data_IF_486264912166
#
_entry.id   IF_486264912166
#
_cell.length_a   1.000
_cell.length_b   1.000
_cell.length_c   1.000
_cell.angle_alpha   90.00
_cell.angle_beta   90.00
_cell.angle_gamma   90.00
#
_symmetry.space_group_name_H-M   'P 1'
#
loop_
_entity.id
_entity.type
_entity.pdbx_description
1 polymer ?
#
# COMPACT_ATOMS: atom_id res chain seq x y z
N UNK A 1 -7.66 16.78 3.35
CA UNK A 1 -6.07 16.80 3.62
C UNK A 1 -5.90 15.64 2.74
N UNK A 2 -4.74 15.64 1.70
CA UNK A 2 -4.47 14.74 0.71
C UNK A 2 -3.48 13.83 1.72
N UNK A 3 -3.19 12.18 1.85
CA UNK A 3 -2.22 11.77 2.56
C UNK A 3 -1.02 11.33 1.72
N UNK A 4 0.03 11.19 3.15
CA UNK A 4 1.40 10.89 2.51
C UNK A 4 1.22 9.20 2.21
N UNK A 5 2.04 8.99 1.13
CA UNK A 5 2.19 7.24 0.80
C UNK A 5 3.28 6.63 1.09
N UNK A 6 2.88 5.38 1.41
CA UNK A 6 3.62 4.19 1.54
C UNK A 6 4.06 3.31 -0.03
N UNK A 7 4.60 3.50 -0.75
CA UNK A 7 4.82 2.84 -2.39
C UNK A 7 5.63 1.91 -2.18
N UNK A 8 5.51 0.78 -1.73
CA UNK A 8 7.34 -0.35 -2.05
C UNK A 8 7.21 -0.59 -3.64
N UNK A 9 8.40 -0.80 -3.76
CA UNK A 9 9.17 -1.24 -5.24
C UNK A 9 9.22 -2.60 -5.37
N UNK A 10 9.02 -2.87 -6.38
CA UNK A 10 9.50 -4.48 -6.77
C UNK A 10 10.03 -4.20 -8.27
N UNK A 11 11.58 -3.96 -8.72
CA UNK A 11 12.27 -4.51 -9.84
C UNK A 11 12.27 -5.91 -10.74
N UNK A 12 11.16 -6.46 -11.74
CA UNK A 12 11.06 -7.15 -11.85
C UNK A 12 12.14 -8.25 -13.39
N UNK A 13 12.92 -7.03 -13.36
CA UNK A 13 14.08 -7.50 -14.09
C UNK A 13 14.74 -9.09 -14.39
N UNK A 14 15.25 -9.77 -12.84
CA UNK A 14 15.69 -10.75 -12.63
C UNK A 14 14.36 -11.78 -11.78
N UNK A 15 13.25 -11.75 -11.73
CA UNK A 15 12.09 -12.35 -10.95
C UNK A 15 10.84 -13.04 -11.55
N UNK A 16 10.53 -14.46 -11.29
CA UNK A 16 9.95 -14.86 -11.77
C UNK A 16 8.19 -14.13 -11.53
N UNK A 17 7.31 -14.23 -12.66
CA UNK A 17 5.81 -13.64 -12.46
C UNK A 17 5.57 -13.75 -11.17
N UNK A 18 5.63 -15.33 -10.81
CA UNK A 18 4.85 -16.26 -9.52
C UNK A 18 5.33 -15.33 -8.23
N UNK A 19 7.40 -14.96 -8.06
CA UNK A 19 7.62 -14.06 -7.03
C UNK A 19 7.25 -12.61 -7.05
N UNK A 20 6.79 -12.17 -8.12
CA UNK A 20 6.50 -10.24 -8.38
C UNK A 20 5.06 -10.69 -7.54
N UNK A 21 4.05 -11.67 -7.92
CA UNK A 21 3.32 -11.75 -7.49
C UNK A 21 2.66 -11.84 -5.87
N UNK A 22 3.65 -12.58 -5.46
CA UNK A 22 3.57 -13.21 -4.19
C UNK A 22 4.17 -12.48 -3.16
N UNK A 23 5.09 -11.04 -3.70
CA UNK A 23 5.51 -10.09 -3.00
C UNK A 23 4.83 -8.86 -3.00
N UNK A 24 4.10 -8.75 -4.36
CA UNK A 24 3.02 -7.81 -4.10
C UNK A 24 2.09 -7.99 -3.32
N UNK A 25 1.23 -9.38 -3.31
CA UNK A 25 -0.11 -10.00 -2.28
C UNK A 25 0.29 -9.17 -0.71
N UNK A 26 1.66 -9.65 -0.33
CA UNK A 26 2.44 -9.42 1.33
C UNK A 26 2.57 -8.08 1.54
N UNK A 27 2.93 -7.03 0.15
CA UNK A 27 3.25 -5.98 0.49
C UNK A 27 1.51 -4.83 0.73
N UNK A 28 0.61 -5.47 0.13
CA UNK A 28 -0.50 -4.94 0.36
C UNK A 28 -1.32 -5.43 1.61
N UNK A 29 -0.97 -6.45 1.78
CA UNK A 29 -1.40 -7.48 3.23
C UNK A 29 -1.22 -6.76 4.44
N UNK A 30 0.46 -6.22 3.97
CA UNK A 30 1.03 -4.86 5.17
C UNK A 30 0.56 -3.61 4.94
N UNK A 31 0.30 -3.27 4.20
CA UNK A 31 -0.94 -2.14 4.51
C UNK A 31 0.03 -1.28 3.18
N UNK A 32 0.52 -1.53 1.86
CA UNK A 32 1.32 -0.61 1.08
C UNK A 32 0.13 0.61 0.55
N UNK A 33 -0.09 1.71 0.15
CA UNK A 33 -0.86 2.40 -0.37
C UNK A 33 -0.84 2.80 -1.87
N UNK A 34 -0.10 2.00 -2.73
CA UNK A 34 -0.11 1.51 -3.79
C UNK A 34 1.68 0.39 -4.23
N UNK A 35 1.57 0.28 -5.49
CA UNK A 35 3.05 -0.45 -5.90
C UNK A 35 3.34 -0.19 -7.15
N UNK A 36 5.14 0.16 -6.71
CA UNK A 36 5.44 0.61 -7.85
C UNK A 36 6.53 -0.38 -8.50
N UNK A 37 5.90 -1.07 -9.41
CA UNK A 37 6.38 -2.12 -10.68
C UNK A 37 7.03 -1.59 -11.67
N UNK A 38 8.31 -2.14 -11.92
CA UNK A 38 9.06 -1.75 -13.15
C UNK A 38 9.45 -2.62 -13.57
N UNK A 39 9.86 -2.84 -15.12
CA UNK A 39 11.12 -3.22 -16.28
C UNK A 39 11.65 -2.39 -17.17
N UNK A 40 12.39 -1.79 -17.29
CA UNK A 40 12.93 -0.92 -18.15
C UNK A 40 13.58 -1.54 -19.60
N UNK A 41 13.04 -2.45 -19.95
CA UNK A 41 13.57 -3.54 -20.76
C UNK A 41 13.27 -2.80 -22.48
N UNK A 42 14.11 -2.54 -23.30
CA UNK A 42 14.20 -2.07 -24.73
C UNK A 42 13.70 -3.33 -25.69
N UNK A 43 13.62 -4.45 -25.03
CA UNK A 43 13.59 -6.17 -25.85
C UNK A 43 11.75 -6.24 -25.49
N UNK A 44 11.45 -6.31 -26.87
CA UNK A 44 9.98 -6.68 -27.15
C UNK A 44 9.42 -7.65 -26.63
N UNK A 45 9.89 -8.70 -26.46
CA UNK A 45 9.69 -9.92 -26.06
C UNK A 45 9.28 -9.65 -24.51
N UNK A 46 10.38 -8.88 -23.68
CA UNK A 46 10.50 -8.71 -22.47
C UNK A 46 9.68 -7.84 -21.71
N UNK A 47 9.06 -6.87 -22.70
CA UNK A 47 7.64 -5.83 -22.72
C UNK A 47 6.50 -6.18 -22.61
N UNK A 48 6.39 -7.39 -23.39
CA UNK A 48 5.02 -8.14 -24.41
C UNK A 48 5.21 -8.42 -22.56
N UNK A 49 5.77 -9.56 -21.71
CA UNK A 49 5.70 -10.47 -20.87
C UNK A 49 5.61 -9.85 -19.39
N UNK A 50 6.27 -8.28 -19.67
CA UNK A 50 6.07 -7.37 -18.56
C UNK A 50 4.24 -6.63 -18.52
N UNK A 51 4.12 -6.55 -19.65
CA UNK A 51 2.12 -6.04 -19.53
C UNK A 51 1.66 -7.28 -19.20
N UNK A 52 1.55 -8.18 -19.67
CA UNK A 52 1.13 -9.90 -19.61
C UNK A 52 0.88 -9.96 -18.07
N UNK A 53 2.18 -9.90 -17.24
CA UNK A 53 2.11 -10.09 -15.58
C UNK A 53 1.59 -8.55 -15.31
N UNK A 54 1.69 -7.58 -15.62
CA UNK A 54 1.10 -6.18 -15.04
C UNK A 54 -0.71 -6.78 -15.18
N UNK A 55 -1.00 -6.71 -15.74
CA UNK A 55 -2.88 -7.26 -16.05
C UNK A 55 -3.15 -8.44 -14.78
N UNK A 56 -2.27 -9.12 -15.05
CA UNK A 56 -2.68 -10.64 -13.75
C UNK A 56 -2.77 -9.86 -12.75
N UNK A 57 -1.21 -8.50 -12.66
CA UNK A 57 -1.10 -7.90 -11.14
C UNK A 57 -2.42 -7.25 -10.88
N UNK A 58 -3.22 -6.84 -11.84
CA UNK A 58 -4.08 -5.72 -11.61
C UNK A 58 -4.94 -6.80 -11.23
N UNK A 59 -5.51 -7.43 -12.02
CA UNK A 59 -6.40 -8.73 -11.54
C UNK A 59 -6.81 -8.78 -10.29
N UNK A 60 -5.78 -8.97 -9.15
CA UNK A 60 -5.71 -9.44 -7.70
C UNK A 60 -5.46 -8.62 -7.04
N UNK A 61 -4.80 -7.67 -7.57
CA UNK A 61 -3.81 -6.56 -6.49
C UNK A 61 -5.13 -5.46 -6.13
N UNK A 62 -5.85 -5.16 -5.18
CA UNK A 62 -6.60 -3.96 -5.03
C UNK A 62 -6.39 -2.55 -4.95
N UNK A 63 -4.89 -2.47 -4.60
CA UNK A 63 -4.12 -0.96 -4.24
C UNK A 63 -3.53 -0.72 -5.79
N UNK A 64 -3.55 0.74 -6.12
CA UNK A 64 -3.05 1.09 -7.50
C UNK A 64 -1.60 0.70 -7.57
N UNK A 65 -1.82 0.39 -9.36
CA UNK A 65 -0.23 -0.20 -9.35
C UNK A 65 0.23 1.15 -10.25
N UNK A 66 1.26 1.76 -10.34
CA UNK A 66 2.41 2.45 -11.02
C UNK A 66 3.44 1.65 -11.43
N UNK A 67 3.70 1.45 -13.14
CA UNK A 67 3.99 0.77 -13.77
C UNK A 67 5.26 1.10 -15.10
N UNK A 68 6.32 1.39 -13.97
CA UNK A 68 8.01 1.51 -14.77
C UNK A 68 7.91 0.77 -15.88
N UNK A 69 7.80 1.77 -17.00
CA UNK A 69 8.03 1.32 -18.88
C UNK A 69 9.01 1.66 -19.48
N UNK A 70 9.56 1.04 -20.55
CA UNK A 70 10.42 1.59 -21.05
C UNK A 70 9.32 2.40 -22.76
N UNK A 71 9.47 3.48 -22.51
CA UNK A 71 8.98 4.33 -23.13
C UNK A 71 9.89 4.77 -24.61
N UNK A 72 9.18 4.45 -25.82
CA UNK A 72 9.66 5.25 -27.43
C UNK A 72 8.76 5.61 -27.79
N UNK A 73 7.33 5.33 -27.39
CA UNK A 73 6.03 5.87 -28.46
C UNK A 73 5.01 6.02 -27.40
N UNK A 74 3.83 6.91 -27.62
CA UNK A 74 2.62 7.47 -27.49
C UNK A 74 1.73 5.49 -27.15
N UNK A 75 2.31 4.85 -28.00
CA UNK A 75 1.48 3.50 -27.91
C UNK A 75 1.66 2.38 -26.78
N UNK A 76 2.99 2.80 -25.96
CA UNK A 76 3.70 1.99 -25.36
C UNK A 76 2.85 2.68 -23.59
N UNK A 77 2.82 4.09 -23.74
CA UNK A 77 1.67 4.16 -22.59
C UNK A 77 0.38 3.93 -22.97
N UNK A 78 0.05 3.79 -23.74
CA UNK A 78 -1.88 2.91 -24.12
C UNK A 78 -1.36 1.87 -23.81
N UNK A 79 -0.79 1.25 -23.99
CA UNK A 79 -0.36 -0.81 -23.89
C UNK A 79 -0.82 -0.84 -22.48
N UNK A 80 0.34 0.13 -21.71
CA UNK A 80 0.24 -0.25 -20.01
C UNK A 80 -0.81 0.33 -19.54
N UNK A 81 -1.53 1.44 -19.92
CA UNK A 81 -2.69 2.31 -19.50
C UNK A 81 -3.87 0.96 -19.74
N UNK A 82 -3.31 0.16 -20.75
CA UNK A 82 -4.73 -0.92 -20.98
C UNK A 82 -4.36 -2.35 -20.19
N UNK A 83 -3.44 -2.50 -19.32
CA UNK A 83 -3.29 -3.15 -18.48
C UNK A 83 -4.15 -3.07 -17.21
N UNK A 84 -4.88 -2.17 -17.39
CA UNK A 84 -5.31 -1.60 -15.93
C UNK A 84 -4.40 -0.69 -14.78
N UNK A 85 -3.57 -0.39 -15.26
CA UNK A 85 -2.20 -0.23 -14.24
C UNK A 85 -2.67 1.92 -13.94
N UNK A 86 -3.30 2.17 -12.72
CA UNK A 86 -3.24 3.70 -12.20
C UNK A 86 -2.60 4.65 -12.92
N UNK A 87 -0.94 4.22 -12.95
CA UNK A 87 0.19 5.47 -13.40
C UNK A 87 1.03 4.70 -14.40
N UNK A 88 1.66 5.56 -14.61
CA UNK A 88 3.01 4.69 -15.24
C UNK A 88 4.33 5.56 -14.62
N UNK A 89 5.61 4.97 -15.33
CA UNK A 89 6.28 5.84 -14.75
C UNK A 89 7.65 5.73 -15.93
N UNK A 90 8.35 6.72 -17.05
CA UNK A 90 9.26 6.56 -18.04
C UNK A 90 10.63 7.60 -17.17
N UNK A 91 11.54 6.55 -17.75
CA UNK A 91 12.94 6.86 -17.20
C UNK A 91 13.20 8.35 -17.84
N UNK A 92 13.41 9.48 -17.23
CA UNK A 92 14.38 10.47 -18.23
C UNK A 92 15.54 10.22 -18.45
N UNK A 93 16.55 9.18 -18.19
CA UNK A 93 17.79 9.03 -19.01
C UNK A 93 17.89 8.23 -20.51
N UNK A 94 16.50 7.44 -20.46
CA UNK A 94 15.65 6.48 -21.45
C UNK A 94 14.40 7.38 -22.63
N UNK A 95 14.37 8.69 -22.08
CA UNK A 95 13.55 9.40 -22.69
C UNK A 95 14.25 9.96 -24.24
N UNK A 96 13.92 9.59 -25.25
CA UNK A 96 14.10 10.31 -26.52
C UNK A 96 13.78 11.53 -27.26
N UNK A 97 12.24 10.81 -27.13
CA UNK A 97 11.29 11.60 -27.83
C UNK A 97 10.05 12.62 -26.51
N UNK A 98 10.32 13.69 -26.35
CA UNK A 98 9.27 14.57 -25.45
C UNK A 98 8.41 14.63 -25.90
N UNK A 99 8.47 15.15 -27.50
CA UNK A 99 6.60 15.52 -27.59
C UNK A 99 5.94 14.05 -27.34
N UNK A 100 6.59 12.75 -27.70
CA UNK A 100 5.62 11.75 -27.32
C UNK A 100 5.08 11.56 -26.22
N UNK A 101 6.19 11.90 -24.89
CA UNK A 101 5.91 11.93 -23.82
C UNK A 101 4.68 13.30 -23.42
N UNK A 102 4.98 14.26 -23.72
CA UNK A 102 4.19 15.45 -23.62
C UNK A 102 2.60 15.14 -23.68
N UNK A 103 2.33 14.83 -25.41
CA UNK A 103 1.19 13.42 -25.85
C UNK A 103 0.12 12.51 -24.55
N UNK A 104 1.24 11.79 -24.10
CA UNK A 104 1.21 10.68 -22.88
C UNK A 104 1.05 11.66 -22.01
N UNK A 105 1.14 12.71 -21.41
CA UNK A 105 0.92 13.59 -20.16
C UNK A 105 -0.38 13.98 -20.29
N UNK A 106 -0.87 14.71 -22.06
CA UNK A 106 -1.86 15.30 -22.12
C UNK A 106 -3.42 14.32 -22.17
N UNK A 107 -2.67 13.51 -22.60
CA UNK A 107 -4.22 11.92 -22.55
C UNK A 107 -4.47 11.39 -21.63
N UNK A 108 -3.21 11.18 -20.86
CA UNK A 108 -3.26 10.33 -19.45
C UNK A 108 -3.86 11.35 -18.17
N UNK A 109 -3.26 12.93 -18.12
CA UNK A 109 -3.40 13.34 -17.04
C UNK A 109 -1.84 13.45 -16.21
N UNK A 110 -1.26 14.51 -16.21
CA UNK A 110 -0.26 15.13 -15.55
C UNK A 110 -0.17 13.95 -13.97
N UNK A 111 -0.84 13.86 -13.59
CA UNK A 111 -1.02 13.04 -12.03
C UNK A 111 -0.69 11.67 -12.46
N UNK A 112 -0.94 11.04 -13.70
CA UNK A 112 -0.70 9.60 -13.83
C UNK A 112 0.26 9.28 -14.72
N UNK A 113 0.83 10.35 -14.92
CA UNK A 113 2.31 9.75 -15.82
C UNK A 113 3.77 10.51 -15.29
N UNK A 114 4.62 9.77 -14.75
CA UNK A 114 5.58 10.55 -13.73
C UNK A 114 7.22 10.30 -14.60
N UNK A 115 7.90 11.35 -14.55
CA UNK A 115 9.24 11.62 -15.06
C UNK A 115 9.88 11.32 -14.21
N UNK A 116 10.72 9.93 -14.17
CA UNK A 116 11.47 9.22 -12.87
C UNK A 116 13.00 9.74 -13.38
N UNK A 117 13.49 10.22 -12.54
CA UNK A 117 15.27 10.84 -12.40
C UNK A 117 16.02 11.09 -11.94
N UNK A 118 17.62 11.16 -11.38
CA UNK A 118 17.80 11.62 -10.00
C UNK A 118 17.67 12.74 -9.87
N UNK A 119 18.45 12.79 -8.53
CA UNK A 119 18.42 14.28 -7.85
C UNK A 119 19.06 15.14 -8.62
N UNK A 120 19.94 15.22 -9.26
CA UNK A 120 20.91 16.11 -9.86
C UNK A 120 19.88 16.26 -11.18
N UNK A 121 19.47 15.54 -11.89
CA UNK A 121 18.45 15.92 -13.04
C UNK A 121 17.03 16.41 -12.71
N UNK A 122 17.08 15.93 -11.70
CA UNK A 122 15.53 16.97 -11.24
C UNK A 122 16.09 18.24 -11.01
N UNK A 123 16.49 18.63 -9.81
CA UNK A 123 17.39 19.87 -9.74
C UNK A 123 17.74 21.29 -11.26
N UNK A 124 18.87 19.96 -12.02
CA UNK A 124 19.22 21.05 -13.25
C UNK A 124 17.42 20.84 -14.47
N UNK A 125 16.71 20.08 -14.13
CA UNK A 125 15.31 20.09 -15.36
C UNK A 125 14.70 21.57 -15.20
N UNK A 126 14.17 22.01 -16.40
CA UNK A 126 13.42 23.16 -16.65
C UNK A 126 11.65 22.67 -16.66
N UNK A 127 11.85 21.65 -16.78
CA UNK A 127 10.26 20.98 -16.38
C UNK A 127 9.92 21.39 -15.34
N UNK A 128 8.40 22.04 -15.24
CA UNK A 128 7.95 22.32 -14.39
C UNK A 128 6.11 22.19 -13.88
N UNK A 129 5.59 20.87 -14.86
CA UNK A 129 4.18 20.59 -15.41
C UNK A 129 4.25 18.99 -15.01
N UNK A 130 5.26 18.32 -14.81
CA UNK A 130 4.80 16.68 -14.62
C UNK A 130 4.65 16.27 -13.41
N UNK A 131 4.11 14.88 -12.80
CA UNK A 131 4.95 14.16 -11.73
C UNK A 131 6.23 13.49 -11.81
N UNK A 132 6.93 13.76 -10.65
CA UNK A 132 8.07 13.29 -10.72
C UNK A 132 8.27 12.30 -9.94
N UNK A 133 9.46 11.03 -10.04
CA UNK A 133 10.06 10.36 -9.25
C UNK A 133 11.33 10.35 -9.21
N UNK A 134 11.62 10.78 -8.24
CA UNK A 134 13.19 11.38 -7.50
C UNK A 134 14.20 10.59 -6.95
N UNK A 135 15.30 10.07 -7.02
CA UNK A 135 16.28 8.52 -6.57
C UNK A 135 17.00 9.17 -6.46
N UNK A 136 17.92 8.81 -5.60
CA UNK A 136 19.81 9.17 -5.34
C UNK A 136 19.57 9.86 -4.66
N UNK A 137 18.76 10.42 -3.31
CA UNK A 137 18.34 11.67 -2.79
C UNK A 137 19.76 12.24 -1.68
N UNK A 138 20.20 13.11 -2.01
CA UNK A 138 21.02 13.86 -0.87
C UNK A 138 20.60 14.68 0.09
N UNK A 139 19.11 15.07 -0.34
CA UNK A 139 18.37 16.20 0.47
C UNK A 139 19.07 17.26 0.29
N UNK A 140 19.73 17.99 -0.53
CA UNK A 140 20.43 19.04 -0.66
C UNK A 140 19.15 20.57 -0.59
N UNK A 141 19.76 21.67 -0.21
CA UNK A 141 18.71 22.85 -0.16
C UNK A 141 18.64 23.11 -1.63
N UNK A 142 19.48 22.54 -2.86
CA UNK A 142 18.47 22.89 -3.88
C UNK A 142 17.88 22.41 -4.04
N UNK A 143 17.51 20.91 -3.95
CA UNK A 143 16.58 19.92 -4.20
C UNK A 143 15.40 20.46 -3.43
N UNK A 144 15.52 20.63 -1.65
CA UNK A 144 14.38 21.39 -1.26
C UNK A 144 13.64 22.59 -1.66
N UNK A 145 14.68 23.42 -2.03
CA UNK A 145 14.06 24.82 -3.23
C UNK A 145 13.06 24.40 -3.96
N UNK A 146 13.89 23.90 -4.64
CA UNK A 146 12.89 23.30 -5.81
C UNK A 146 11.62 22.59 -5.77
N UNK A 147 11.57 21.65 -4.99
CA UNK A 147 10.28 20.35 -4.73
C UNK A 147 10.11 21.81 -3.87
N UNK A 148 10.04 22.64 -3.14
CA UNK A 148 8.64 23.85 -2.52
C UNK A 148 8.49 24.80 -3.65
N UNK A 149 9.01 25.06 -5.17
CA UNK A 149 8.93 26.09 -5.62
C UNK A 149 7.88 25.06 -6.65
N UNK A 150 7.81 23.97 -6.76
CA UNK A 150 6.83 23.21 -8.07
C UNK A 150 5.28 23.07 -7.11
N UNK A 151 4.33 22.90 -8.45
CA UNK A 151 3.24 22.32 -7.81
C UNK A 151 2.62 21.20 -9.02
N UNK A 152 3.44 20.41 -8.55
CA UNK A 152 3.31 19.33 -8.91
C UNK A 152 3.13 17.46 -7.49
N UNK A 153 3.25 16.51 -8.52
CA UNK A 153 3.35 15.60 -7.23
C UNK A 153 4.94 14.98 -7.24
N UNK A 154 5.54 14.62 -5.85
CA UNK A 154 6.57 14.05 -5.72
C UNK A 154 6.48 12.91 -5.16
N UNK A 155 7.39 11.74 -6.17
CA UNK A 155 7.47 10.41 -4.74
C UNK A 155 9.01 10.62 -5.10
N UNK A 156 9.35 10.21 -3.63
CA UNK A 156 10.48 9.88 -3.34
C UNK A 156 11.54 8.34 -3.41
N UNK A 157 12.22 7.66 -4.12
CA UNK A 157 12.68 7.04 -4.32
C UNK A 157 13.70 6.31 -3.73
N UNK A 158 14.02 5.90 -2.21
CA UNK A 158 15.14 6.15 -1.49
C UNK A 158 15.24 4.41 -1.06
N UNK A 159 16.73 3.92 -0.28
CA UNK A 159 17.12 2.77 0.30
C UNK A 159 16.87 3.10 1.61
N UNK A 160 16.76 3.92 2.12
CA UNK A 160 16.35 4.33 3.46
C UNK A 160 17.74 3.89 4.58
N UNK A 161 18.92 3.93 3.42
CA UNK A 161 20.33 3.82 4.33
C UNK A 161 21.04 5.08 4.36
N UNK A 162 20.74 5.92 4.14
CA UNK A 162 21.06 7.12 5.00
C UNK A 162 20.08 8.61 4.98
N UNK A 163 19.18 8.63 4.39
CA UNK A 163 18.31 9.31 5.14
C UNK A 163 16.74 8.69 6.12
N UNK A 164 16.15 9.39 6.84
CA UNK A 164 15.30 8.31 7.41
C UNK A 164 13.72 9.18 6.34
N UNK A 165 12.87 8.21 7.04
CA UNK A 165 11.17 8.67 6.44
C UNK A 165 10.63 9.66 6.88
N UNK A 166 11.01 10.31 7.63
CA UNK A 166 10.23 11.72 8.53
C UNK A 166 10.92 12.96 7.48
N UNK A 167 12.04 12.75 7.66
CA UNK A 167 12.65 13.95 6.47
C UNK A 167 12.39 13.78 5.10
N UNK A 168 12.36 12.62 4.53
CA UNK A 168 12.30 12.45 3.23
C UNK A 168 10.52 13.04 2.80
N UNK A 169 9.49 12.32 3.50
CA UNK A 169 8.23 12.85 3.38
C UNK A 169 7.97 14.09 4.42
N UNK A 170 8.59 14.81 5.08
CA UNK A 170 8.38 16.19 5.52
C UNK A 170 8.80 17.04 4.20
N UNK A 171 9.41 16.82 3.27
CA UNK A 171 9.88 17.94 2.04
C UNK A 171 8.43 18.13 1.18
N UNK A 172 8.31 19.66 0.85
CA UNK A 172 7.14 20.13 0.86
C UNK A 172 7.08 19.62 -1.05
N UNK A 173 5.04 19.25 -1.16
CA UNK A 173 5.01 18.39 -2.34
C UNK A 173 5.42 17.12 -2.29
N UNK A 174 6.10 16.49 -1.62
CA UNK A 174 6.16 15.04 -1.92
C UNK A 174 4.92 14.59 -0.92
N UNK A 175 4.36 13.54 -1.63
CA UNK A 175 3.25 12.67 -1.81
C UNK A 175 3.64 11.43 -1.19
N UNK A 176 4.34 10.92 -1.55
CA UNK A 176 4.65 9.98 -1.15
C UNK A 176 6.35 9.38 -1.46
N UNK A 177 6.88 8.07 -0.65
CA UNK A 177 7.77 7.64 -0.57
C UNK A 177 7.59 6.17 -0.96
N UNK A 178 9.12 5.51 -1.82
CA UNK A 178 9.10 4.58 -2.38
C UNK A 178 10.46 3.59 -2.02
N UNK A 179 10.16 2.36 -1.37
CA UNK A 179 11.18 1.67 -1.27
C UNK A 179 11.25 0.08 -1.45
N UNK A 180 12.10 -0.47 -1.94
CA UNK A 180 12.67 -2.05 -1.50
C UNK A 180 12.86 -2.46 0.04
N UNK A 181 12.96 -1.52 0.80
CA UNK A 181 13.49 -2.02 2.36
C UNK A 181 12.64 -2.61 3.33
N UNK A 182 11.11 -2.58 2.48
CA UNK A 182 10.09 -2.97 3.41
C UNK A 182 9.56 -4.31 3.29
N UNK A 183 10.21 -4.92 3.02
CA UNK A 183 9.66 -6.70 2.45
C UNK A 183 9.30 -7.46 3.68
N UNK A 184 9.56 -7.05 4.85
CA UNK A 184 9.67 -8.00 6.20
C UNK A 184 8.65 -6.80 6.78
N UNK A 185 8.23 -5.65 7.23
CA UNK A 185 8.07 -4.64 7.73
C UNK A 185 6.35 -4.63 7.61
N UNK A 186 5.80 -4.04 8.54
CA UNK A 186 4.33 -3.85 8.82
C UNK A 186 4.43 -2.15 8.35
N UNK A 187 3.52 -2.18 7.24
CA UNK A 187 3.32 -1.10 6.70
C UNK A 187 2.02 0.07 7.99
N UNK A 188 1.37 -0.71 8.47
CA UNK A 188 0.70 0.12 8.80
C UNK A 188 0.25 0.38 10.25
N UNK A 189 2.05 -0.57 11.01
CA UNK A 189 2.64 -0.22 11.84
C UNK A 189 3.21 1.28 11.44
N UNK A 190 4.11 1.35 10.85
CA UNK A 190 4.91 2.51 10.47
C UNK A 190 4.11 4.09 10.14
N UNK A 191 3.00 3.35 9.31
CA UNK A 191 2.36 4.61 9.25
C UNK A 191 1.91 5.01 10.34
N UNK A 192 1.38 4.35 11.47
CA UNK A 192 0.72 4.91 12.60
C UNK A 192 2.15 5.50 13.49
N UNK A 193 3.45 5.35 13.31
CA UNK A 193 4.36 5.81 14.20
C UNK A 193 4.65 7.01 13.62
N UNK A 194 4.40 7.20 11.60
CA UNK A 194 4.92 8.39 11.05
C UNK A 194 3.45 9.47 11.59
N UNK A 195 2.69 8.99 11.51
CA UNK A 195 1.36 9.78 12.04
C UNK A 195 1.75 10.64 13.38
N UNK A 196 1.89 9.59 14.33
CA UNK A 196 2.35 10.35 15.61
C UNK A 196 3.42 11.08 15.44
N UNK A 197 4.27 11.70 14.35
CA UNK A 197 5.61 12.37 14.44
C UNK A 197 4.87 13.77 13.55
N UNK A 198 3.53 13.77 13.24
CA UNK A 198 2.95 14.48 12.67
C UNK A 198 2.11 14.37 11.01
N UNK A 199 2.80 13.24 10.10
CA UNK A 199 2.42 13.69 8.97
C UNK A 199 1.12 13.08 8.81
N UNK A 200 0.29 13.15 7.49
CA UNK A 200 -0.57 12.82 7.42
C UNK A 200 -0.81 11.40 6.70
N UNK A 201 -0.70 10.60 7.37
CA UNK A 201 -0.57 9.44 6.64
C UNK A 201 -2.18 8.31 6.67
N UNK A 202 -2.14 7.43 5.75
CA UNK A 202 -3.25 6.81 5.55
C UNK A 202 -3.21 5.70 6.58
N UNK A 203 -4.17 5.89 7.85
CA UNK A 203 -3.94 5.36 8.74
C UNK A 203 -5.93 4.87 9.17
N UNK A 204 -5.99 3.48 9.85
CA UNK A 204 -6.95 3.44 10.15
C UNK A 204 -7.25 4.54 11.21
N UNK A 205 -8.34 5.13 11.45
CA UNK A 205 -9.03 5.84 12.36
C UNK A 205 -10.46 5.77 13.55
N UNK A 206 -10.46 5.90 14.54
CA UNK A 206 -11.89 5.09 15.20
C UNK A 206 -12.39 6.92 15.12
N UNK A 207 -13.07 6.60 14.89
CA UNK A 207 -15.28 7.60 14.59
C UNK A 207 -15.15 7.65 16.44
N UNK A 208 -15.55 6.58 16.93
CA UNK A 208 -15.91 5.91 18.36
C UNK A 208 -15.05 6.22 19.16
N UNK A 209 -15.20 5.72 20.52
CA UNK A 209 -13.93 5.47 21.57
C UNK A 209 -14.58 4.05 22.01
N UNK A 210 -13.85 3.28 22.62
CA UNK A 210 -13.61 2.23 22.85
C UNK A 210 -15.24 2.30 24.09
N UNK A 211 -15.27 3.44 24.72
CA UNK A 211 -15.92 3.75 25.94
C UNK A 211 -17.60 3.72 25.57
N UNK A 212 -17.28 4.41 23.95
CA UNK A 212 -18.83 4.73 23.82
C UNK A 212 -19.43 2.66 23.31
N UNK A 213 -18.84 1.75 23.37
CA UNK A 213 -19.16 0.50 22.86
C UNK A 213 -20.10 0.46 24.35
N UNK A 214 -21.49 -0.66 24.10
CA UNK A 214 -22.08 -1.63 25.22
C UNK A 214 -20.96 -2.58 25.61
N UNK A 215 -20.22 -2.76 26.41
CA UNK A 215 -19.14 -4.05 26.68
C UNK A 215 -19.97 -5.24 27.42
N UNK A 216 -19.79 -6.38 28.08
CA UNK A 216 -20.38 -7.29 29.18
C UNK A 216 -19.73 -7.04 30.32
N UNK A 217 -19.92 -7.73 31.34
CA UNK A 217 -19.59 -7.49 32.54
C UNK A 217 -18.35 -7.17 32.98
N UNK A 218 -17.71 -8.08 32.18
CA UNK A 218 -15.83 -7.99 31.95
C UNK A 218 -15.17 -7.16 31.00
N UNK A 219 -15.93 -6.09 30.40
CA UNK A 219 -15.57 -5.62 29.54
C UNK A 219 -15.16 -5.85 28.29
N UNK A 220 -15.26 -6.38 28.23
CA UNK A 220 -15.67 -7.47 26.34
C UNK A 220 -16.76 -7.08 25.55
N UNK A 221 -16.44 -6.81 24.37
CA UNK A 221 -17.86 -6.91 23.39
C UNK A 221 -17.27 -7.98 22.10
N UNK A 222 -18.41 -9.30 21.49
CA UNK A 222 -18.11 -9.65 20.52
C UNK A 222 -17.82 -8.89 19.64
N UNK A 223 -16.90 -9.38 18.68
CA UNK A 223 -16.77 -9.51 17.06
C UNK A 223 -17.04 -10.03 16.34
N UNK A 224 -17.35 -10.52 14.97
CA UNK A 224 -17.72 -11.23 13.78
C UNK A 224 -16.32 -10.79 13.16
N UNK A 225 -15.84 -11.65 12.90
CA UNK A 225 -14.39 -11.12 11.61
C UNK A 225 -15.63 -12.24 10.59
N UNK A 226 -15.49 -11.49 9.30
CA UNK A 226 -16.37 -11.36 8.14
C UNK A 226 -14.73 -11.36 7.20
N UNK A 227 -14.78 -11.97 5.99
CA UNK A 227 -14.18 -12.07 4.95
C UNK A 227 -14.12 -10.85 3.74
N UNK A 228 -13.77 -10.01 3.57
CA UNK A 228 -14.11 -8.58 2.81
C UNK A 228 -14.01 -8.96 1.66
N UNK A 229 -13.88 -9.96 0.86
CA UNK A 229 -14.00 -10.07 -0.31
C UNK A 229 -15.33 -11.48 -0.89
N UNK A 230 -15.35 -12.32 0.04
CA UNK A 230 -16.63 -13.16 -0.16
C UNK A 230 -17.80 -12.86 0.79
N UNK A 231 -17.53 -12.13 1.93
CA UNK A 231 -18.63 -11.85 2.78
C UNK A 231 -18.76 -13.09 3.84
N UNK A 232 -17.79 -14.02 3.73
CA UNK A 232 -17.97 -15.04 4.19
C UNK A 232 -17.54 -14.72 5.91
N UNK A 233 -18.79 -15.46 7.04
CA UNK A 233 -18.47 -14.93 7.99
C UNK A 233 -17.37 -16.48 8.72
N UNK A 234 -16.24 -15.99 9.35
CA UNK A 234 -15.25 -16.43 9.69
C UNK A 234 -14.68 -17.15 11.25
N UNK A 235 -14.94 -16.30 11.51
CA UNK A 235 -15.68 -16.56 13.24
C UNK A 235 -15.48 -15.53 14.00
N UNK A 236 -16.29 -16.31 15.42
CA UNK A 236 -16.66 -14.54 16.56
C UNK A 236 -15.88 -15.02 17.31
N UNK A 237 -15.25 -13.73 17.88
CA UNK A 237 -14.35 -13.76 19.48
C UNK A 237 -14.81 -12.69 20.09
N UNK A 238 -13.58 -12.25 20.78
CA UNK A 238 -13.61 -10.68 22.00
C UNK A 238 -12.61 -9.82 21.87
N UNK A 239 -13.10 -8.69 22.22
CA UNK A 239 -11.99 -8.04 22.16
C UNK A 239 -12.56 -7.01 23.64
N UNK A 240 -10.90 -6.45 24.08
CA UNK A 240 -11.57 -5.63 25.51
C UNK A 240 -10.65 -4.14 24.41
N UNK A 241 -10.81 -3.08 25.42
CA UNK A 241 -9.86 -1.49 24.70
C UNK A 241 -8.65 -1.69 24.26
N UNK A 242 -7.57 -2.80 25.32
CA UNK A 242 -6.16 -3.08 24.43
C UNK A 242 -6.62 -3.60 23.74
N UNK A 243 -7.18 -4.72 23.12
CA UNK A 243 -7.41 -5.61 22.19
C UNK A 243 -7.46 -5.02 20.46
N UNK A 244 -8.61 -4.02 20.96
CA UNK A 244 -9.16 -2.80 19.84
C UNK A 244 -8.32 -1.90 19.70
N UNK A 245 -7.51 -1.29 20.81
CA UNK A 245 -6.66 -0.40 20.26
C UNK A 245 -5.44 -1.40 19.70
N UNK A 246 -4.98 -2.19 19.96
CA UNK A 246 -3.83 -2.83 19.20
C UNK A 246 -4.25 -3.26 17.67
N UNK A 247 -5.42 -3.34 17.57
CA UNK A 247 -6.26 -4.20 16.27
C UNK A 247 -5.67 -2.95 15.36
N UNK A 248 -6.12 -1.64 15.84
CA UNK A 248 -6.05 -0.08 14.84
C UNK A 248 -4.92 -0.04 14.89
N UNK A 249 -4.02 0.13 15.50
CA UNK A 249 -2.49 0.31 15.74
C UNK A 249 -1.32 -0.24 14.59
N UNK A 250 -2.16 -2.10 14.45
CA UNK A 250 -1.19 -2.85 13.63
C UNK A 250 -2.18 -3.05 12.53
N UNK A 251 -3.32 -3.31 12.19
CA UNK A 251 -4.19 -3.37 11.47
C UNK A 251 -4.19 -4.84 11.15
N UNK A 252 -3.59 -5.65 12.16
CA UNK A 252 -4.13 -6.67 12.62
C UNK A 252 -5.05 -7.07 13.43
N UNK A 253 -6.06 -8.25 13.41
CA UNK A 253 -7.05 -8.35 14.61
C UNK A 253 -6.24 -9.38 15.19
N UNK A 254 -6.40 -8.54 16.20
CA UNK A 254 -6.17 -8.67 18.25
C UNK A 254 -7.33 -8.85 18.86
N UNK A 255 -7.58 -9.82 19.46
CA UNK A 255 -8.51 -10.50 20.02
C UNK A 255 -8.44 -10.60 21.78
N UNK A 256 -8.93 -10.38 22.40
CA UNK A 256 -9.06 -11.23 24.11
C UNK A 256 -9.45 -12.51 24.21
N UNK A 257 -8.76 -13.28 24.56
CA UNK A 257 -8.85 -14.66 24.83
C UNK A 257 -10.21 -14.80 26.42
N UNK A 258 -11.07 -15.44 26.25
CA UNK A 258 -11.88 -14.95 27.52
C UNK A 258 -11.61 -16.59 28.69
N UNK A 259 -10.64 -17.42 28.10
CA UNK A 259 -10.22 -18.85 28.96
C UNK A 259 -8.62 -18.36 29.18
N UNK A 260 -7.66 -17.80 28.33
CA UNK A 260 -6.63 -17.82 28.78
C UNK A 260 -6.17 -16.52 29.55
N UNK A 261 -7.15 -14.99 29.28
CA UNK A 261 -7.13 -13.89 29.90
C UNK A 261 -6.32 -13.11 29.69
N UNK A 262 -5.67 -13.35 28.43
CA UNK A 262 -4.96 -12.69 27.60
C UNK A 262 -5.10 -11.87 26.13
N UNK A 263 -4.45 -11.43 25.84
CA UNK A 263 -4.18 -10.99 24.23
C UNK A 263 -4.17 -12.04 23.85
N UNK A 264 -4.59 -12.03 22.30
CA UNK A 264 -4.52 -12.27 20.91
C UNK A 264 -4.21 -12.04 20.09
N UNK A 265 -3.27 -11.83 19.15
CA UNK A 265 -3.15 -11.85 17.78
C UNK A 265 -3.26 -12.96 16.80
N UNK A 266 -4.33 -12.62 16.04
CA UNK A 266 -4.80 -14.17 14.66
C UNK A 266 -3.51 -14.03 14.31
N UNK A 267 -3.12 -15.17 13.85
CA UNK A 267 -2.32 -15.36 13.25
C UNK A 267 -0.80 -15.51 13.73
N UNK A 268 -0.50 -14.93 14.56
CA UNK A 268 0.81 -14.80 15.06
C UNK A 268 1.87 -16.22 15.72
N UNK A 269 1.14 -17.24 15.87
CA UNK A 269 1.71 -18.82 15.33
C UNK A 269 1.58 -19.41 14.26
N UNK A 270 0.53 -19.13 13.85
CA UNK A 270 0.10 -20.05 12.72
C UNK A 270 0.20 -19.54 11.24
N UNK A 271 0.82 -18.00 10.59
CA UNK A 271 0.85 -16.80 9.85
C UNK A 271 -0.44 -17.15 9.16
N UNK A 272 -1.53 -17.35 9.65
CA UNK A 272 -2.83 -17.21 9.26
C UNK A 272 -3.65 -15.95 9.48
N UNK A 273 -2.52 -15.24 9.86
CA UNK A 273 -3.31 -13.24 9.92
C UNK A 273 -4.86 -13.03 8.99
N UNK A 274 -5.52 -12.31 10.17
CA UNK A 274 -6.31 -11.34 9.94
C UNK A 274 -5.99 -9.62 9.53
N UNK A 275 -6.05 -8.98 8.50
CA UNK A 275 -5.88 -8.25 8.55
C UNK A 275 -6.58 -7.03 7.66
N UNK A 276 -7.46 -5.73 8.33
CA UNK A 276 -7.99 -5.60 8.70
C UNK A 276 -8.36 -4.51 7.70
N UNK A 277 -9.84 -4.29 6.88
CA UNK A 277 -10.05 -3.64 5.70
C UNK A 277 -11.01 -2.46 6.30
N UNK A 278 -12.23 -3.04 6.98
CA UNK A 278 -12.58 -1.83 7.68
C UNK A 278 -13.83 -2.28 8.90
N UNK A 279 -13.89 -1.86 10.23
CA UNK A 279 -14.68 -2.18 11.38
C UNK A 279 -15.62 -1.16 11.15
N UNK A 280 -16.82 -1.87 11.90
CA UNK A 280 -18.52 -1.45 11.72
C UNK A 280 -18.82 -1.67 13.19
N UNK A 281 -19.36 -0.83 13.53
CA UNK A 281 -20.41 -1.42 14.98
C UNK A 281 -21.63 -1.04 14.37
N UNK A 282 -22.24 -2.21 15.16
CA UNK A 282 -24.02 -2.24 14.96
C UNK A 282 -24.75 -0.80 15.54
N UNK A 283 -26.15 -1.19 15.32
CA UNK A 283 -26.82 -0.06 15.62
C UNK A 283 -26.89 0.11 17.38
N UNK A 284 -26.56 -0.98 18.15
CA UNK A 284 -26.65 -0.17 19.66
C UNK A 284 -25.15 -0.29 20.35
N UNK A 285 -24.32 -0.10 19.91
CA UNK A 285 -22.91 -0.46 19.65
C UNK A 285 -22.38 -1.69 20.66
N UNK A 286 -23.06 -2.39 20.76
CA UNK A 286 -22.65 -4.04 21.08
C UNK A 286 -22.21 -4.83 20.42
N UNK A 287 -21.66 -4.89 19.77
CA UNK A 287 -21.05 -6.17 18.50
C UNK A 287 -19.98 -4.90 17.28
N UNK A 288 -19.29 -5.73 17.29
CA UNK A 288 -18.55 -5.15 16.15
C UNK A 288 -18.17 -6.53 14.85
N UNK A 289 -18.39 -5.97 13.44
CA UNK A 289 -18.42 -6.48 12.65
C UNK A 289 -16.95 -5.87 11.61
N UNK A 290 -15.78 -7.01 12.09
CA UNK A 290 -14.71 -6.76 11.02
C UNK A 290 -14.70 -7.41 9.72
N UNK A 291 -14.53 -6.66 8.74
CA UNK A 291 -14.05 -6.66 7.63
C UNK A 291 -12.78 -7.00 7.47
N UNK A 292 -12.24 -8.16 7.08
CA UNK A 292 -10.66 -8.61 7.07
C UNK A 292 -10.21 -9.45 5.94
N UNK A 293 -9.27 -8.93 5.43
CA UNK A 293 -8.14 -10.23 4.49
C UNK A 293 -7.99 -11.32 5.08
N UNK A 294 -8.17 -12.64 4.90
CA UNK A 294 -7.84 -14.07 6.17
C UNK A 294 -7.14 -14.56 4.92
N UNK A 295 -5.54 -15.04 5.67
CA UNK A 295 -5.12 -15.59 5.22
C UNK A 295 -4.91 -16.92 6.26
N UNK A 296 -5.02 -17.90 4.52
CA UNK A 296 -4.82 -19.60 5.21
C UNK A 296 -6.39 -19.68 5.84
N UNK A 297 -6.34 -20.76 6.92
CA UNK A 297 -7.63 -20.94 7.80
C UNK A 297 -7.75 -20.06 8.85
N UNK A 298 -9.18 -19.55 9.22
CA UNK A 298 -9.55 -18.99 10.21
C UNK A 298 -9.70 -19.81 11.84
N UNK A 299 -10.14 -20.90 10.92
CA UNK A 299 -10.23 -21.39 12.73
C UNK A 299 -8.99 -22.45 12.56
N UNK A 300 -8.59 -23.11 14.11
CA UNK A 300 -7.73 -23.54 15.03
C UNK A 300 -7.73 -25.42 14.06
N UNK A 301 -8.45 -25.87 13.86
CA UNK A 301 -9.04 -26.82 12.75
C UNK A 301 -8.18 -27.20 11.69
N UNK A 302 -8.10 -25.96 10.81
CA UNK A 302 -7.94 -25.98 9.66
C UNK A 302 -8.67 -25.62 8.47
N UNK A 303 -9.61 -25.22 9.46
CA UNK A 303 -11.32 -24.96 8.62
C UNK A 303 -10.68 -23.20 7.23
N UNK A 304 -11.56 -22.58 6.86
CA UNK A 304 -11.58 -21.66 6.04
C UNK A 304 -12.19 -20.57 7.41
N UNK A 305 -13.55 -21.31 7.60
CA UNK A 305 -14.31 -20.72 8.63
C UNK A 305 -14.43 -21.30 10.21
N UNK A 306 -14.73 -20.75 11.22
CA UNK A 306 -15.04 -21.86 12.28
C UNK A 306 -16.49 -22.09 12.32
N UNK A 307 -17.81 -21.90 11.60
CA UNK A 307 -19.46 -22.12 10.90
C UNK A 307 -19.20 -23.17 9.74
N UNK A 308 -18.39 -24.40 10.04
CA UNK A 308 -18.45 -25.61 9.58
C UNK A 308 -19.41 -26.85 9.79
N UNK A 309 -20.04 -26.83 10.63
CA UNK A 309 -21.33 -27.97 11.23
C UNK A 309 -22.63 -27.26 10.77
N UNK A 310 -23.09 -28.02 10.39
CA UNK A 310 -24.43 -27.45 9.76
C UNK A 310 -25.15 -28.27 11.12
N UNK A 311 -26.69 -27.30 11.62
CA UNK A 311 -27.24 -27.38 12.48
C UNK A 311 -28.57 -28.03 12.30
N UNK A 312 -29.09 -28.38 11.03
CA UNK A 312 -30.10 -28.13 11.01
C UNK A 312 -30.21 -29.57 9.11
#
# INVERSE_FOLDING_TARGET
MEYKRLIPFINTESESSSHVIARAEKYVEHGADALFIFRYSSNDIEREEFLSMLKDLVAIIEVPIIAGIYFEHLDDAKKAFNTGVSNIAIQNKKLNDYDAFDKAVKMFGAENVFLEMDEKEFIESEYTAYSYIVKHLSLCDEFINKAASLDCQLMLRDSLRKNDMVSLLSVKNVKALSTNAWVNNDLTFIKNELSKSGLNMNIITNKLSFKDFKTDANGLIPVIAQDYKTNEVLMLAYMNEESFRHTIETGKMTYYSRSRRQLWCKGETSGHFQYVKKLYIDCDNDTILAKVSQIGAACHTGNRTCFFTDLT
#
